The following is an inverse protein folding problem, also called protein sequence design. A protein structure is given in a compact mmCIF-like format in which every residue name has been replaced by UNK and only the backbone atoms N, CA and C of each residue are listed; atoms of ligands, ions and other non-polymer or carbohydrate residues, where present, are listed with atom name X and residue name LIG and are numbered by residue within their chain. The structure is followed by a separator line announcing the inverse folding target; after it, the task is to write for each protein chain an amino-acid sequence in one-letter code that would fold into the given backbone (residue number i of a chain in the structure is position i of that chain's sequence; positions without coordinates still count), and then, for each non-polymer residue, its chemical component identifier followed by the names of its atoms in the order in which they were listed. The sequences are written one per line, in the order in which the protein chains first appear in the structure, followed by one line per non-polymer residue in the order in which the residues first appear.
data_IF_823276387771
#
_entry.id   IF_823276387771
#
_cell.length_a   1.000
_cell.length_b   1.000
_cell.length_c   1.000
_cell.angle_alpha   90.00
_cell.angle_beta   90.00
_cell.angle_gamma   90.00
#
_symmetry.space_group_name_H-M   'P 1'
#
loop_
_entity.id
_entity.type
_entity.pdbx_description
1 polymer ?
#
# COMPACT_ATOMS: atom_id res chain seq x y z
N UNK A 1 11.11 24.25 13.87
CA UNK A 1 11.62 23.60 14.51
C UNK A 1 12.51 22.40 13.69
N UNK A 2 13.97 22.85 12.98
CA UNK A 2 14.02 21.80 12.50
C UNK A 2 14.99 20.74 13.56
N UNK A 3 14.06 19.76 14.06
CA UNK A 3 14.58 18.48 14.44
C UNK A 3 15.34 18.04 13.24
N UNK A 4 16.68 17.92 13.90
CA UNK A 4 18.09 16.99 12.80
C UNK A 4 17.40 15.43 13.87
N UNK A 5 16.99 15.02 13.40
CA UNK A 5 16.80 13.80 14.04
C UNK A 5 17.55 12.98 13.08
N UNK A 6 18.54 12.21 13.61
CA UNK A 6 19.24 11.04 12.96
C UNK A 6 18.49 10.07 12.33
N UNK A 7 18.72 9.66 11.03
CA UNK A 7 17.85 8.66 10.69
C UNK A 7 18.80 7.47 10.46
N UNK A 8 19.92 7.93 11.20
CA UNK A 8 21.46 6.22 11.06
C UNK A 8 20.99 5.52 12.09
N UNK A 9 20.61 4.06 11.31
CA UNK A 9 20.10 2.85 11.33
C UNK A 9 18.74 2.72 11.73
N UNK A 10 17.99 3.56 11.19
CA UNK A 10 16.37 3.15 10.46
C UNK A 10 16.36 2.82 8.98
N UNK A 11 15.49 2.60 8.99
CA UNK A 11 14.92 1.43 7.43
C UNK A 11 13.69 1.20 7.31
N UNK A 12 12.99 1.04 6.36
CA UNK A 12 11.38 0.68 6.39
C UNK A 12 11.80 -0.59 6.32
N UNK A 13 10.37 -1.57 6.81
CA UNK A 13 10.71 -3.28 6.67
C UNK A 13 10.10 -3.80 5.54
N UNK A 14 9.85 -4.87 5.04
CA UNK A 14 9.15 -5.39 4.36
C UNK A 14 8.01 -6.01 5.00
N UNK A 15 7.00 -6.21 3.93
CA UNK A 15 5.82 -6.12 4.99
C UNK A 15 5.47 -7.17 5.38
N UNK A 16 5.96 -8.53 5.35
CA UNK A 16 6.64 -10.17 5.70
C UNK A 16 6.99 -9.59 7.06
N UNK A 17 7.58 -9.11 7.38
CA UNK A 17 8.28 -8.53 8.91
C UNK A 17 7.23 -8.92 10.01
N UNK A 18 7.60 -8.98 11.00
CA UNK A 18 6.49 -9.22 12.17
C UNK A 18 6.03 -8.04 12.92
N UNK A 19 4.38 -7.78 12.64
CA UNK A 19 4.12 -6.37 12.83
C UNK A 19 2.92 -6.47 14.16
N UNK A 20 3.13 -5.54 14.80
CA UNK A 20 2.67 -5.11 16.09
C UNK A 20 1.14 -5.06 15.69
N UNK A 21 0.52 -4.24 15.07
CA UNK A 21 -0.97 -4.39 14.29
C UNK A 21 -1.33 -3.89 13.12
N UNK A 22 -2.61 -3.63 12.67
CA UNK A 22 -2.69 -2.79 11.36
C UNK A 22 -3.63 -2.00 11.92
N UNK A 23 -3.68 -0.91 11.06
CA UNK A 23 -4.24 0.22 10.38
C UNK A 23 -5.58 -0.12 9.73
N UNK A 24 -6.50 0.10 9.93
CA UNK A 24 -7.43 -0.29 9.16
C UNK A 24 -9.12 1.47 8.98
N UNK A 25 -9.52 1.33 8.26
CA UNK A 25 -10.64 2.49 8.15
C UNK A 25 -11.58 1.83 7.79
N UNK A 26 -12.88 2.17 8.47
CA UNK A 26 -14.12 1.77 8.10
C UNK A 26 -14.93 2.54 7.16
N UNK A 27 -15.71 2.03 6.18
CA UNK A 27 -15.93 2.54 4.77
C UNK A 27 -17.15 3.26 5.31
N UNK A 28 -17.26 4.44 4.83
CA UNK A 28 -18.15 5.43 4.79
C UNK A 28 -18.63 6.40 3.38
N UNK A 29 -17.26 6.16 2.62
CA UNK A 29 -17.71 7.30 1.00
C UNK A 29 -18.32 6.35 0.10
N UNK A 30 -19.46 6.44 -0.24
CA UNK A 30 -20.15 5.95 -0.96
C UNK A 30 -19.60 6.05 -2.72
N UNK A 31 -19.14 6.99 -2.33
CA UNK A 31 -18.45 7.55 -4.29
C UNK A 31 -17.45 6.24 -4.36
N UNK A 32 -16.72 5.83 -3.59
CA UNK A 32 -15.45 4.90 -3.49
C UNK A 32 -16.12 3.72 -4.46
N UNK A 33 -17.62 3.43 -4.16
CA UNK A 33 -17.77 2.16 -5.04
C UNK A 33 -19.07 2.63 -5.31
N UNK A 34 -19.60 3.18 -6.33
CA UNK A 34 -20.74 3.17 -6.99
C UNK A 34 -21.74 2.06 -7.10
N UNK A 35 -23.22 2.06 -6.73
CA UNK A 35 -23.72 1.00 -6.95
C UNK A 35 -23.48 -0.43 -5.97
N UNK A 36 -22.21 -0.36 -5.45
CA UNK A 36 -21.99 -1.46 -4.60
C UNK A 36 -21.71 -1.34 -3.22
N UNK A 37 -21.94 0.03 -2.85
CA UNK A 37 -21.15 0.24 -1.34
C UNK A 37 -22.04 -0.50 -0.30
N UNK A 38 -22.95 -1.40 -0.55
CA UNK A 38 -24.06 -1.73 -0.03
C UNK A 38 -23.40 -2.73 0.86
N UNK A 39 -22.39 -3.77 -0.09
CA UNK A 39 -22.11 -5.13 -0.21
C UNK A 39 -20.48 -4.50 0.93
N UNK A 40 -19.75 -3.81 0.90
CA UNK A 40 -18.31 -3.07 1.18
C UNK A 40 -18.32 -2.76 2.52
N UNK A 41 -19.58 -2.96 3.54
CA UNK A 41 -18.96 -3.00 4.98
C UNK A 41 -18.74 -4.01 5.36
N UNK A 42 -19.93 -5.56 4.64
CA UNK A 42 -20.02 -6.69 4.90
C UNK A 42 -18.00 -7.35 4.12
N UNK A 43 -17.41 -6.99 3.37
CA UNK A 43 -16.42 -7.57 3.09
C UNK A 43 -15.57 -6.82 4.04
N UNK A 44 -15.41 -5.37 4.49
CA UNK A 44 -14.70 -4.95 4.90
C UNK A 44 -14.52 -5.82 6.81
N UNK A 45 -15.43 -6.02 7.34
CA UNK A 45 -15.96 -7.11 7.64
C UNK A 45 -15.57 -8.31 7.86
N UNK A 46 -15.59 -8.72 7.11
CA UNK A 46 -14.33 -10.26 7.24
C UNK A 46 -13.18 -9.94 6.81
N UNK A 47 -12.29 -8.80 5.93
CA UNK A 47 -11.25 -8.49 6.28
C UNK A 47 -10.56 -8.42 7.89
N UNK A 48 -11.36 -7.66 8.53
CA UNK A 48 -11.12 -7.20 10.31
C UNK A 48 -11.45 -9.01 10.71
N UNK A 49 -12.65 -9.58 10.37
CA UNK A 49 -12.41 -10.51 11.29
C UNK A 49 -11.49 -11.73 11.05
N UNK A 50 -10.68 -12.04 9.76
CA UNK A 50 -9.60 -12.88 9.69
C UNK A 50 -8.07 -12.29 9.83
N UNK A 51 -7.93 -10.80 10.28
CA UNK A 51 -7.24 -10.56 10.05
C UNK A 51 -6.82 -10.65 12.30
N UNK A 52 -8.02 -10.29 12.52
CA UNK A 52 -7.89 -10.44 14.14
C UNK A 52 -7.69 -11.09 14.97
N UNK A 53 -7.94 -12.41 14.18
CA UNK A 53 -7.28 -13.83 14.28
C UNK A 53 -5.56 -14.24 14.61
N UNK A 54 -4.96 -13.67 14.37
CA UNK A 54 -3.67 -13.55 14.17
C UNK A 54 -3.06 -12.18 14.62
N UNK A 55 -3.48 -11.03 14.80
CA UNK A 55 -3.15 -9.48 14.94
C UNK A 55 -4.08 -8.89 15.57
N UNK A 56 -3.16 -7.97 15.84
CA UNK A 56 -4.32 -6.56 16.49
C UNK A 56 -4.54 -5.90 15.56
N UNK A 57 -6.03 -5.01 15.63
CA UNK A 57 -6.60 -4.01 14.52
C UNK A 57 -6.84 -3.28 15.05
N UNK A 58 -6.50 -1.68 14.41
CA UNK A 58 -6.61 -0.45 14.93
C UNK A 58 -7.59 -0.06 14.29
N UNK A 59 -8.87 0.00 14.44
CA UNK A 59 -9.97 0.58 13.23
C UNK A 59 -10.29 1.83 13.93
N UNK A 60 -10.36 2.68 12.31
CA UNK A 60 -10.67 4.18 12.70
C UNK A 60 -12.24 4.21 12.19
N UNK A 61 -12.83 4.69 13.14
CA UNK A 61 -14.28 5.24 13.17
C UNK A 61 -13.96 6.68 13.03
N UNK A 62 -15.51 6.83 11.74
CA UNK A 62 -15.69 8.52 12.18
C UNK A 62 -16.54 8.86 13.17
N UNK A 63 -17.36 8.17 13.94
CA UNK A 63 -18.26 8.31 15.13
C UNK A 63 -18.11 6.72 16.18
N UNK A 64 -18.08 6.65 16.92
CA UNK A 64 -18.42 5.33 18.32
C UNK A 64 -19.86 5.43 18.15
N UNK A 65 -20.98 5.71 17.48
CA UNK A 65 -22.23 5.06 17.63
C UNK A 65 -22.11 4.20 16.49
N UNK A 66 -21.29 3.81 15.59
CA UNK A 66 -21.07 2.76 14.69
C UNK A 66 -20.51 1.86 15.15
N UNK A 67 -19.63 1.89 16.55
CA UNK A 67 -19.22 0.27 17.27
C UNK A 67 -19.88 -0.34 17.33
N UNK A 68 -21.13 -0.56 17.69
CA UNK A 68 -21.95 -1.57 18.08
C UNK A 68 -22.67 -2.02 16.97
N UNK A 69 -22.51 -1.12 15.64
CA UNK A 69 -23.42 -2.00 14.44
C UNK A 69 -22.08 -3.01 14.35
N UNK A 70 -20.79 -2.22 13.95
CA UNK A 70 -19.87 -3.32 13.12
C UNK A 70 -19.74 -4.50 14.54
N UNK A 71 -19.96 -4.22 15.57
CA UNK A 71 -19.36 -5.29 16.06
C UNK A 71 -20.54 -6.38 15.75
N UNK A 72 -21.84 -6.02 15.69
CA UNK A 72 -22.90 -6.50 15.41
C UNK A 72 -22.67 -7.17 13.85
N UNK A 73 -21.98 -6.67 13.00
CA UNK A 73 -21.65 -7.91 11.68
C UNK A 73 -20.44 -8.41 12.17
N UNK A 74 -19.41 -7.80 13.31
CA UNK A 74 -18.21 -8.91 13.78
C UNK A 74 -18.76 -10.08 13.95
N UNK A 75 -19.75 -10.04 14.54
CA UNK A 75 -20.15 -11.45 15.52
C UNK A 75 -20.82 -12.90 14.59
N UNK A 76 -21.31 -12.02 12.98
CA UNK A 76 -21.48 -12.80 12.29
C UNK A 76 -20.12 -13.65 11.46
N UNK A 77 -18.91 -13.33 11.86
CA UNK A 77 -18.15 -14.29 11.25
C UNK A 77 -16.88 -14.74 12.49
N UNK A 78 -15.75 -16.27 12.16
CA UNK A 78 -14.90 -16.23 13.42
C UNK A 78 -13.96 -15.00 13.54
N UNK A 79 -14.03 -14.49 15.01
CA UNK A 79 -12.91 -13.11 14.91
C UNK A 79 -12.56 -13.35 16.22
N UNK A 80 -11.84 -12.52 16.70
CA UNK A 80 -11.08 -12.01 17.94
C UNK A 80 -11.29 -10.57 17.94
N UNK A 81 -12.27 -10.44 18.92
CA UNK A 81 -12.97 -8.88 19.18
C UNK A 81 -12.11 -8.24 20.44
N UNK A 82 -11.06 -9.21 20.95
CA UNK A 82 -10.23 -8.32 22.19
C UNK A 82 -8.90 -8.06 21.41
N UNK A 83 -8.88 -8.38 20.08
CA UNK A 83 -7.49 -8.04 19.14
C UNK A 83 -8.13 -6.67 18.03
N UNK A 84 -9.53 -6.24 18.61
CA UNK A 84 -10.39 -4.95 17.66
C UNK A 84 -10.24 -3.99 18.58
N UNK A 85 -9.45 -2.83 18.35
CA UNK A 85 -9.38 -1.70 19.15
C UNK A 85 -9.81 -0.42 18.14
N UNK A 86 -10.87 0.48 18.80
CA UNK A 86 -11.92 1.50 17.63
C UNK A 86 -11.46 2.48 18.20
N UNK A 87 -10.93 3.27 17.29
CA UNK A 87 -10.14 4.76 17.52
C UNK A 87 -11.29 5.65 16.74
N UNK A 88 -11.64 6.97 17.58
CA UNK A 88 -12.51 7.50 16.30
C UNK A 88 -11.63 8.70 15.69
N UNK A 89 -11.05 8.14 14.33
CA UNK A 89 -10.33 9.24 13.98
C UNK A 89 -11.18 9.82 12.43
N UNK A 90 -11.74 10.30 12.35
CA UNK A 90 -12.45 11.02 10.54
C UNK A 90 -11.40 10.77 9.32
N UNK A 91 -11.83 9.98 8.52
CA UNK A 91 -11.33 9.90 7.24
C UNK A 91 -12.29 10.02 6.10
N UNK A 92 -11.51 10.46 5.49
CA UNK A 92 -12.43 11.20 3.88
C UNK A 92 -12.86 9.51 2.91
N UNK A 93 -11.81 8.83 3.39
CA UNK A 93 -11.68 7.19 2.47
C UNK A 93 -10.96 5.97 3.24
N UNK A 94 -11.15 4.89 2.75
CA UNK A 94 -10.76 3.39 3.51
C UNK A 94 -9.33 3.38 3.30
N UNK A 95 -8.45 4.19 2.48
CA UNK A 95 -7.40 3.57 1.78
C UNK A 95 -6.21 3.79 2.40
N UNK A 96 -5.82 3.42 3.56
CA UNK A 96 -4.73 3.86 4.44
C UNK A 96 -3.72 3.16 4.02
N UNK A 97 -3.49 1.77 3.02
CA UNK A 97 -2.55 1.92 2.51
C UNK A 97 -1.61 2.97 1.68
N UNK A 98 -2.45 4.21 1.51
CA UNK A 98 -2.46 5.21 0.79
C UNK A 98 -2.21 6.45 1.44
N UNK A 99 -3.24 6.40 2.22
CA UNK A 99 -2.57 7.87 3.35
C UNK A 99 -2.55 7.62 4.62
N UNK A 100 -2.19 6.00 4.98
CA UNK A 100 -1.28 5.50 6.61
C UNK A 100 -0.38 6.08 6.76
N UNK A 101 -0.15 5.66 8.03
CA UNK A 101 1.86 6.05 8.33
C UNK A 101 2.66 4.98 7.62
N UNK A 102 3.23 5.44 6.70
CA UNK A 102 4.73 4.40 6.66
C UNK A 102 5.82 4.52 7.98
N UNK A 103 6.01 3.31 8.76
CA UNK A 103 7.19 3.27 9.40
C UNK A 103 8.25 2.88 9.05
N UNK A 104 9.51 3.62 9.78
CA UNK A 104 10.98 3.08 9.27
C UNK A 104 10.98 2.49 11.25
N UNK A 105 11.94 1.58 10.93
CA UNK A 105 12.46 0.88 12.52
C UNK A 105 13.63 0.96 12.80
N UNK A 106 14.21 1.58 13.80
CA UNK A 106 15.72 1.01 14.58
C UNK A 106 15.87 -0.40 14.59
N UNK A 107 16.53 -1.19 14.29
CA UNK A 107 16.90 -2.51 14.63
C UNK A 107 17.73 -2.28 15.85
N UNK A 108 18.48 -1.94 16.13
CA UNK A 108 19.41 -1.78 17.68
C UNK A 108 18.59 -1.19 18.58
N UNK A 109 17.67 -0.53 18.41
CA UNK A 109 16.72 0.34 19.57
C UNK A 109 15.69 -0.02 19.44
N UNK A 110 14.90 -0.72 18.61
CA UNK A 110 13.58 -0.63 18.64
C UNK A 110 12.94 0.16 18.37
N UNK A 111 13.40 1.50 18.17
CA UNK A 111 12.65 2.77 18.27
C UNK A 111 11.83 2.62 16.75
N UNK A 112 10.80 3.28 16.65
CA UNK A 112 9.70 2.93 15.51
C UNK A 112 9.57 4.95 15.62
N UNK A 113 9.45 5.65 13.82
CA UNK A 113 9.25 6.49 13.55
C UNK A 113 8.28 6.62 12.72
N UNK A 114 7.23 7.71 12.34
CA UNK A 114 6.36 8.00 11.33
C UNK A 114 6.91 8.41 10.40
N UNK A 115 6.97 8.18 8.88
CA UNK A 115 7.18 8.52 8.01
C UNK A 115 6.30 9.38 7.13
N UNK A 116 6.10 10.63 7.54
CA UNK A 116 4.62 11.56 7.00
C UNK A 116 4.84 11.62 5.81
N UNK A 117 4.53 11.06 4.64
CA UNK A 117 4.25 11.68 3.31
C UNK A 117 2.94 12.24 3.39
N UNK A 118 3.12 13.05 2.38
CA UNK A 118 1.75 14.20 1.86
C UNK A 118 1.24 13.60 1.05
N UNK A 119 -0.53 13.23 1.34
CA UNK A 119 -1.64 13.11 0.88
C UNK A 119 -2.21 13.85 -0.26
N UNK A 120 -2.67 13.29 -1.18
CA UNK A 120 -3.12 14.37 -2.26
C UNK A 120 -4.17 13.45 -3.10
N UNK A 121 -4.90 12.76 -2.54
CA UNK A 121 -6.24 11.64 -3.67
C UNK A 121 -5.32 11.34 -4.68
N UNK A 122 -3.83 11.14 -5.03
CA UNK A 122 -3.92 10.60 -6.23
C UNK A 122 -3.70 11.67 -6.95
N UNK A 123 -3.54 12.80 -6.82
CA UNK A 123 -3.46 14.58 -7.36
C UNK A 123 -5.05 13.88 -8.53
N UNK A 124 -5.73 13.21 -8.16
CA UNK A 124 -7.37 12.78 -8.65
C UNK A 124 -7.83 13.75 -8.18
N UNK A 125 -8.60 13.44 -6.75
CA UNK A 125 -9.41 13.82 -5.99
C UNK A 125 -9.15 15.33 -5.11
N UNK A 126 -10.54 16.32 -4.61
CA UNK A 126 -10.40 17.23 -4.07
C UNK A 126 -10.72 16.79 -2.51
N UNK A 127 -11.20 15.87 -2.12
CA UNK A 127 -11.64 14.95 -0.61
C UNK A 127 -10.81 14.39 0.33
N UNK A 128 -9.73 15.26 0.37
CA UNK A 128 -8.32 13.95 1.13
C UNK A 128 -7.67 15.04 2.42
N UNK A 129 -8.20 16.35 2.80
CA UNK A 129 -7.85 16.97 3.95
C UNK A 129 -7.86 16.15 5.07
N UNK A 130 -8.93 14.82 4.94
CA UNK A 130 -8.97 14.19 6.72
C UNK A 130 -8.05 13.23 6.45
N UNK A 131 -7.98 12.72 5.55
CA UNK A 131 -7.14 11.32 5.02
C UNK A 131 -5.17 11.83 5.23
N UNK A 132 -4.90 13.33 4.68
CA UNK A 132 -3.94 13.69 4.48
C UNK A 132 -3.59 14.11 6.02
N UNK A 133 -4.55 14.36 6.84
CA UNK A 133 -4.14 14.63 8.55
C UNK A 133 -4.29 13.50 9.22
N UNK A 134 -4.58 12.07 8.82
CA UNK A 134 -4.35 10.84 9.80
C UNK A 134 -2.69 10.82 10.60
N UNK A 135 -1.74 10.62 10.11
CA UNK A 135 -0.42 10.49 10.52
C UNK A 135 -0.25 11.79 11.69
N UNK A 136 -1.24 12.93 11.86
CA UNK A 136 -0.58 13.82 12.24
C UNK A 136 -1.60 13.37 14.22
N UNK A 137 -2.33 12.74 13.41
CA UNK A 137 -3.15 12.06 14.66
C UNK A 137 -2.57 11.04 15.57
N UNK A 138 -2.58 10.06 14.34
CA UNK A 138 -1.97 8.64 14.77
C UNK A 138 -0.67 8.91 15.66
N UNK A 139 0.62 9.79 15.30
CA UNK A 139 1.62 10.38 16.14
C UNK A 139 1.39 11.16 17.12
N UNK A 140 0.48 11.76 17.53
CA UNK A 140 -0.28 12.08 18.83
C UNK A 140 -0.44 10.84 19.60
N UNK A 141 -1.80 10.25 19.38
CA UNK A 141 -2.56 8.92 19.57
C UNK A 141 -1.33 7.97 20.01
N UNK A 142 -0.52 7.69 19.39
CA UNK A 142 0.60 6.69 19.82
C UNK A 142 1.71 6.95 20.65
N UNK A 143 1.85 8.34 20.63
CA UNK A 143 3.24 8.90 20.68
C UNK A 143 4.32 8.79 20.06
N UNK A 144 4.47 7.73 18.91
CA UNK A 144 5.22 7.72 17.67
C UNK A 144 5.52 8.89 17.01
N UNK A 145 6.90 9.33 17.17
CA UNK A 145 7.48 10.37 16.73
C UNK A 145 7.14 10.72 15.14
N UNK A 146 6.48 11.60 14.28
CA UNK A 146 6.76 11.68 12.92
C UNK A 146 7.62 12.80 12.19
N UNK A 147 8.25 11.99 11.44
CA UNK A 147 8.97 13.27 10.50
C UNK A 147 8.67 13.20 9.07
N UNK A 148 8.62 14.68 8.71
CA UNK A 148 7.92 14.93 7.20
C UNK A 148 9.08 15.02 6.01
N UNK A 149 8.69 14.06 5.26
CA UNK A 149 9.67 14.05 4.04
C UNK A 149 10.07 15.25 2.95
N UNK A 150 10.88 16.09 3.25
CA UNK A 150 10.94 17.12 2.53
C UNK A 150 12.26 17.04 1.20
N UNK A 151 11.51 17.66 -0.07
CA UNK A 151 12.24 17.66 -1.09
C UNK A 151 12.22 19.19 -1.90
N UNK A 152 13.54 18.95 -2.39
CA UNK A 152 13.66 20.49 -3.22
C UNK A 152 12.88 20.30 -4.82
N UNK A 153 12.30 21.23 -5.00
CA UNK A 153 11.58 21.33 -6.00
C UNK A 153 12.19 22.75 -6.96
N UNK A 154 12.19 23.17 -7.99
CA UNK A 154 12.77 24.11 -8.59
C UNK A 154 13.26 25.44 -7.41
N UNK A 155 14.26 24.99 -6.51
CA UNK A 155 15.02 25.33 -5.30
C UNK A 155 13.93 25.94 -4.32
N UNK A 156 12.22 24.92 -4.38
CA UNK A 156 11.84 25.76 -3.44
C UNK A 156 11.86 24.27 -2.52
N UNK A 157 11.97 24.21 -0.93
CA UNK A 157 11.35 22.98 -0.17
C UNK A 157 9.83 22.95 -0.07
N UNK A 158 9.53 21.23 -0.16
CA UNK A 158 7.98 21.12 -0.71
C UNK A 158 8.20 19.57 0.47
N UNK A 159 6.93 19.64 0.92
CA UNK A 159 6.62 18.22 1.73
C UNK A 159 6.66 17.15 0.37
N UNK A 160 7.26 16.00 0.28
CA UNK A 160 7.18 15.15 -0.85
C UNK A 160 5.74 14.35 -0.62
N UNK A 161 4.97 14.49 -1.62
CA UNK A 161 3.46 13.83 -1.83
C UNK A 161 4.30 12.01 -2.48
N UNK A 162 3.63 10.94 -1.16
CA UNK A 162 3.26 9.33 -1.88
C UNK A 162 2.82 8.67 -1.17
N UNK A 163 1.94 8.35 -1.92
CA UNK A 163 1.11 6.75 -1.66
C UNK A 163 2.09 5.31 -0.73
N UNK A 164 2.03 4.73 -0.11
CA UNK A 164 2.37 3.50 0.18
C UNK A 164 1.71 2.50 -0.98
N UNK A 165 0.94 2.67 -1.49
CA UNK A 165 0.51 1.85 -2.65
C UNK A 165 1.69 2.13 -3.69
N UNK A 166 2.19 3.12 -3.61
CA UNK A 166 3.33 3.64 -4.80
C UNK A 166 4.78 2.79 -4.78
N UNK A 167 5.00 2.19 -3.58
CA UNK A 167 6.17 1.88 -3.43
C UNK A 167 5.99 0.47 -2.60
N UNK A 168 7.18 -0.19 -2.91
CA UNK A 168 6.88 -2.02 -2.28
C UNK A 168 8.66 -1.55 -2.00
N UNK A 169 9.26 -2.76 -0.54
CA UNK A 169 10.54 -2.84 -0.15
C UNK A 169 10.96 -4.08 0.20
N UNK A 170 12.18 -4.94 0.16
CA UNK A 170 12.50 -6.04 0.48
C UNK A 170 13.10 -5.81 2.12
N UNK A 171 13.08 -4.45 2.62
CA UNK A 171 13.90 -4.18 4.27
C UNK A 171 14.99 -4.16 4.21
N UNK A 172 15.76 -4.76 2.82
CA UNK A 172 17.16 -4.88 2.79
C UNK A 172 17.89 -3.84 1.58
N UNK A 173 16.98 -2.61 1.64
CA UNK A 173 17.71 -1.47 0.69
C UNK A 173 17.01 -1.74 -0.41
N UNK A 174 16.34 -2.30 -1.06
CA UNK A 174 15.26 -2.03 -2.77
C UNK A 174 14.18 -1.94 -2.76
N UNK A 175 13.89 -1.11 -3.64
CA UNK A 175 12.27 -0.54 -3.62
C UNK A 175 12.14 -0.84 -5.43
N UNK A 176 10.61 -1.19 -5.56
CA UNK A 176 10.11 -0.94 -6.76
C UNK A 176 9.21 -0.11 -6.45
N UNK A 177 8.76 0.60 -7.92
CA UNK A 177 7.79 1.83 -8.22
C UNK A 177 7.90 2.11 -9.70
N UNK A 178 6.65 2.55 -9.88
CA UNK A 178 6.75 2.70 -11.78
C UNK A 178 6.74 4.28 -11.92
N UNK A 179 7.28 4.56 -12.88
CA UNK A 179 7.43 5.77 -13.86
C UNK A 179 6.28 6.60 -13.75
N UNK A 180 5.47 5.74 -14.49
CA UNK A 180 3.74 6.23 -14.73
C UNK A 180 3.45 6.84 -13.73
N UNK A 181 3.63 5.94 -12.34
CA UNK A 181 3.06 6.73 -10.80
C UNK A 181 3.51 7.74 -10.60
N UNK A 182 5.04 7.86 -10.50
CA UNK A 182 5.99 9.03 -9.61
C UNK A 182 6.78 9.77 -10.64
N UNK A 183 6.65 9.70 -11.58
CA UNK A 183 7.10 10.71 -12.92
C UNK A 183 6.51 11.11 -14.08
N UNK A 184 4.82 11.09 -14.42
CA UNK A 184 4.13 11.41 -15.04
C UNK A 184 4.17 12.49 -14.69
N UNK A 185 3.41 13.46 -16.22
CA UNK A 185 2.55 14.82 -15.94
C UNK A 185 1.01 14.25 -15.58
N UNK A 186 0.66 13.17 -16.20
CA UNK A 186 -0.52 12.97 -15.95
C UNK A 186 -0.67 12.39 -14.25
N UNK A 187 -1.72 12.83 -13.51
CA UNK A 187 -1.70 12.74 -12.27
C UNK A 187 -0.67 13.42 -11.05
N UNK A 188 0.40 14.26 -11.44
CA UNK A 188 1.56 14.89 -11.32
C UNK A 188 1.40 14.98 -9.78
N UNK A 189 2.25 13.35 -8.84
CA UNK A 189 2.15 13.99 -7.29
C UNK A 189 2.65 15.04 -6.74
N UNK A 190 4.15 15.46 -7.50
CA UNK A 190 5.14 16.40 -7.07
C UNK A 190 5.43 17.09 -8.66
N UNK A 191 4.77 18.24 -8.76
CA UNK A 191 5.05 18.59 -10.17
C UNK A 191 6.60 19.46 -10.80
N UNK A 192 7.08 19.28 -11.15
CA UNK A 192 8.66 19.51 -11.61
C UNK A 192 9.65 18.36 -10.67
N UNK A 193 9.40 17.55 -10.05
CA UNK A 193 10.15 16.57 -9.57
C UNK A 193 11.19 15.54 -10.64
N UNK A 194 12.24 15.77 -9.98
CA UNK A 194 13.27 14.99 -10.81
C UNK A 194 13.21 13.51 -10.61
N UNK A 195 13.40 12.56 -11.34
CA UNK A 195 14.16 11.31 -10.86
C UNK A 195 14.94 11.02 -9.44
N UNK A 196 16.46 11.87 -9.68
CA UNK A 196 17.50 12.24 -8.85
C UNK A 196 16.75 12.77 -7.47
N UNK A 197 16.23 13.95 -7.66
CA UNK A 197 15.35 14.12 -6.41
C UNK A 197 14.60 13.12 -5.77
N UNK A 198 13.53 12.48 -6.09
CA UNK A 198 13.17 11.68 -5.60
C UNK A 198 13.68 10.45 -5.16
N UNK A 199 14.76 10.10 -5.75
CA UNK A 199 15.60 8.68 -5.29
C UNK A 199 16.52 8.86 -4.14
N UNK A 200 16.92 10.62 -4.01
CA UNK A 200 17.81 11.21 -3.08
C UNK A 200 16.92 11.01 -1.84
N UNK A 201 15.56 11.30 -1.91
CA UNK A 201 14.74 11.66 -0.56
C UNK A 201 14.04 10.40 0.07
N UNK A 202 13.71 9.43 -0.55
CA UNK A 202 13.27 8.18 -0.62
C UNK A 202 14.60 7.19 0.47
N UNK A 203 15.81 7.82 -0.09
CA UNK A 203 17.02 6.88 0.01
C UNK A 203 17.24 7.72 1.75
N UNK A 204 16.85 8.84 1.98
CA UNK A 204 17.43 9.33 3.31
C UNK A 204 16.42 9.11 4.20
N UNK A 205 14.90 9.15 3.85
CA UNK A 205 13.82 8.83 4.69
C UNK A 205 13.52 7.47 5.21
N UNK A 206 13.59 6.53 3.80
CA UNK A 206 13.42 5.03 3.83
C UNK A 206 15.04 4.10 4.24
N UNK A 207 16.05 4.71 3.87
CA UNK A 207 17.06 4.24 3.86
C UNK A 207 16.95 3.04 2.57
N UNK A 208 16.42 3.25 1.54
CA UNK A 208 16.65 2.36 0.48
C UNK A 208 17.68 2.83 -0.29
N UNK A 209 18.53 2.02 -1.15
CA UNK A 209 19.52 2.16 -1.73
C UNK A 209 19.57 1.74 -3.26
N UNK A 210 18.65 0.93 -3.58
CA UNK A 210 18.58 0.11 -4.51
C UNK A 210 17.53 0.71 -5.64
N UNK A 211 17.08 0.82 -6.55
CA UNK A 211 15.70 1.11 -7.20
C UNK A 211 15.24 0.83 -8.28
N UNK A 212 14.19 -0.10 -8.48
CA UNK A 212 13.92 -0.89 -9.11
C UNK A 212 12.44 -0.37 -10.04
N UNK A 213 12.84 0.63 -10.85
CA UNK A 213 11.76 1.43 -11.86
C UNK A 213 11.30 0.42 -12.94
N UNK A 214 9.76 0.05 -12.76
CA UNK A 214 8.83 -0.39 -13.82
C UNK A 214 8.65 0.89 -14.46
N UNK A 215 7.88 0.07 -15.88
CA UNK A 215 7.68 1.20 -17.17
C UNK A 215 6.08 1.79 -16.70
N UNK A 216 4.90 1.47 -16.69
CA UNK A 216 3.67 1.56 -16.72
C UNK A 216 2.95 0.20 -15.85
N UNK A 217 1.93 0.85 -15.22
CA UNK A 217 0.76 -0.13 -14.43
C UNK A 217 -0.42 -0.75 -15.51
N UNK A 218 -1.15 -1.21 -14.50
CA UNK A 218 -2.54 -2.12 -15.70
C UNK A 218 -3.59 -1.01 -15.91
N UNK A 219 -4.38 -1.38 -17.26
CA UNK A 219 -5.21 -0.57 -17.46
C UNK A 219 -6.52 -0.81 -16.29
N UNK A 220 -7.52 0.33 -16.15
CA UNK A 220 -8.40 0.59 -15.21
C UNK A 220 -7.77 1.26 -13.76
N UNK A 221 -6.39 1.37 -13.30
CA UNK A 221 -5.80 1.33 -12.37
C UNK A 221 -5.99 2.92 -12.15
N UNK A 222 -7.09 2.84 -11.16
CA UNK A 222 -7.50 5.12 -10.79
C UNK A 222 -6.11 5.38 -10.29
N UNK A 223 -5.34 4.91 -9.72
CA UNK A 223 -4.21 5.44 -8.80
C UNK A 223 -3.02 6.00 -9.87
N UNK A 224 -2.84 5.56 -11.31
CA UNK A 224 -2.17 5.75 -12.44
C UNK A 224 -0.77 5.16 -12.18
N UNK A 225 -0.92 3.75 -12.11
CA UNK A 225 0.65 3.06 -12.18
C UNK A 225 0.63 2.71 -10.88
N UNK A 226 0.13 2.20 -9.86
CA UNK A 226 1.06 2.04 -8.40
C UNK A 226 1.79 0.67 -8.43
N UNK A 227 2.57 0.70 -7.98
CA UNK A 227 3.43 -0.98 -8.31
C UNK A 227 2.54 -2.08 -7.10
N UNK A 228 1.84 -1.98 -6.56
CA UNK A 228 1.41 -2.88 -5.70
C UNK A 228 0.07 -3.55 -6.54
N UNK A 229 -0.24 -3.31 -7.43
CA UNK A 229 -0.69 -4.13 -8.57
C UNK A 229 -0.17 -4.99 -9.36
N UNK A 230 0.83 -4.48 -9.47
CA UNK A 230 1.41 -5.09 -10.83
C UNK A 230 2.80 -5.91 -10.18
N UNK A 231 3.49 -5.63 -9.77
CA UNK A 231 4.72 -6.14 -8.65
C UNK A 231 4.71 -6.39 -7.18
N UNK A 232 5.20 -7.23 -6.80
CA UNK A 232 5.60 -6.60 -4.71
C UNK A 232 6.88 -7.76 -4.92
N UNK A 233 7.30 -7.67 -3.48
CA UNK A 233 8.22 -8.46 -2.83
C UNK A 233 7.97 -8.85 -1.89
N UNK A 234 7.76 -10.59 -2.05
CA UNK A 234 7.67 -11.70 -1.18
C UNK A 234 8.79 -12.44 -0.13
N UNK A 235 9.93 -12.02 -0.64
CA UNK A 235 11.27 -12.14 0.11
C UNK A 235 12.11 -11.57 -0.03
N UNK A 236 13.40 -11.36 0.31
CA UNK A 236 14.79 -10.37 0.48
C UNK A 236 15.01 -10.25 -0.90
N UNK A 237 14.54 -11.79 -1.88
CA UNK A 237 15.48 -11.82 -2.74
C UNK A 237 14.16 -12.91 -4.32
N UNK A 238 13.08 -12.36 -3.46
CA UNK A 238 11.85 -12.99 -4.82
C UNK A 238 10.59 -11.59 -5.01
N UNK A 239 10.45 -11.40 -6.22
CA UNK A 239 9.38 -10.57 -6.75
C UNK A 239 8.58 -11.42 -7.66
N UNK A 240 6.92 -11.11 -7.28
CA UNK A 240 6.14 -11.57 -7.83
C UNK A 240 5.99 -10.49 -8.77
N UNK A 241 4.91 -10.57 -9.82
CA UNK A 241 4.77 -9.97 -11.10
C UNK A 241 3.87 -10.17 -11.87
N UNK A 242 3.24 -9.26 -12.20
CA UNK A 242 1.66 -10.12 -12.87
C UNK A 242 2.48 -9.92 -14.70
N UNK A 243 2.13 -10.71 -15.23
CA UNK A 243 2.12 -10.90 -16.46
C UNK A 243 0.65 -11.40 -17.27
N UNK A 244 0.98 -10.92 -18.38
CA UNK A 244 -0.63 -11.36 -19.33
C UNK A 244 0.09 -12.23 -20.79
N UNK A 245 -0.67 -12.72 -20.76
CA UNK A 245 -0.26 -13.75 -22.05
C UNK A 245 -0.92 -13.77 -23.45
N UNK A 246 -1.98 -13.17 -23.73
CA UNK A 246 -2.89 -12.48 -24.75
C UNK A 246 -1.96 -11.36 -24.92
N UNK A 247 -1.70 -11.43 -26.41
CA UNK A 247 -1.39 -10.58 -27.00
C UNK A 247 -2.26 -9.26 -27.33
N UNK A 248 -3.44 -9.42 -27.55
CA UNK A 248 -4.41 -9.09 -28.15
C UNK A 248 -4.72 -7.64 -26.94
N UNK A 249 -4.86 -8.48 -25.50
CA UNK A 249 -5.06 -7.50 -24.19
C UNK A 249 -4.11 -6.57 -23.82
N UNK A 250 -5.18 -5.31 -23.65
CA UNK A 250 -4.23 -3.94 -23.57
C UNK A 250 -2.96 -3.89 -22.26
N UNK A 251 -3.11 -4.92 -21.14
CA UNK A 251 -2.18 -4.93 -20.27
C UNK A 251 -0.72 -5.94 -21.19
N UNK A 252 -0.99 -6.56 -21.68
CA UNK A 252 0.19 -7.03 -22.61
C UNK A 252 1.75 -6.91 -22.76
N UNK A 253 1.61 -5.48 -23.38
CA UNK A 253 2.87 -4.53 -23.73
C UNK A 253 3.34 -4.26 -22.33
N UNK A 254 2.10 -3.18 -21.34
CA UNK A 254 3.67 -3.47 -20.64
C UNK A 254 3.59 -4.17 -18.90
N UNK A 255 3.03 -4.77 -18.93
CA UNK A 255 3.31 -6.08 -18.03
C UNK A 255 4.70 -6.88 -18.56
N UNK A 256 4.60 -6.96 -20.20
CA UNK A 256 6.06 -7.87 -20.91
C UNK A 256 7.47 -6.62 -20.19
N UNK A 257 7.37 -5.39 -20.68
CA UNK A 257 8.14 -4.30 -20.48
C UNK A 257 8.77 -5.05 -19.10
N UNK A 258 7.57 -4.43 -18.40
CA UNK A 258 7.75 -4.70 -16.74
C UNK A 258 8.72 -6.07 -16.22
N UNK A 259 8.32 -6.81 -17.16
CA UNK A 259 8.96 -8.40 -16.27
C UNK A 259 10.21 -8.23 -17.24
N UNK A 260 10.53 -7.94 -18.22
CA UNK A 260 12.13 -7.98 -18.98
C UNK A 260 12.99 -6.92 -17.95
N UNK A 261 12.41 -5.92 -17.57
CA UNK A 261 13.10 -4.91 -16.33
C UNK A 261 14.07 -5.69 -14.87
N UNK A 262 12.10 -6.29 -14.31
CA UNK A 262 12.58 -7.32 -13.42
C UNK A 262 13.33 -9.09 -13.57
N UNK A 263 13.02 -9.39 -15.12
CA UNK A 263 14.63 -10.50 -14.89
C UNK A 263 16.01 -9.56 -15.48
N UNK A 264 15.53 -8.72 -15.22
CA UNK A 264 17.99 -8.53 -15.23
C UNK A 264 17.95 -6.90 -14.18
N UNK A 265 16.99 -6.73 -13.04
CA UNK A 265 17.18 -6.44 -12.02
C UNK A 265 17.79 -7.15 -10.95
N UNK A 266 19.06 -6.56 -10.57
CA UNK A 266 20.05 -7.04 -9.12
C UNK A 266 19.37 -6.42 -8.19
N UNK A 267 19.65 -7.40 -6.79
CA UNK A 267 19.61 -6.52 -5.35
C UNK A 267 20.92 -5.80 -5.08
N UNK A 268 21.04 -5.58 -3.86
CA UNK A 268 22.04 -4.45 -3.59
C UNK A 268 23.55 -5.26 -3.25
N UNK A 269 23.26 -6.29 -3.55
CA UNK A 269 24.87 -7.19 -3.20
C UNK A 269 24.62 -8.10 -4.62
N UNK A 270 24.37 -7.32 -6.05
CA UNK A 270 24.10 -7.41 -7.26
C UNK A 270 23.75 -9.13 -7.94
N UNK A 271 23.05 -9.33 -6.91
CA UNK A 271 22.27 -10.95 -7.20
C UNK A 271 21.31 -10.94 -8.13
N UNK A 272 20.66 -11.54 -8.81
CA UNK A 272 19.32 -11.48 -9.75
C UNK A 272 18.33 -12.26 -8.93
N UNK A 273 17.24 -11.29 -8.38
CA UNK A 273 15.97 -11.83 -8.05
C UNK A 273 15.34 -13.19 -8.36
N UNK A 274 14.49 -13.66 -7.98
CA UNK A 274 13.90 -14.85 -8.26
C UNK A 274 12.45 -13.88 -8.84
N UNK A 275 12.23 -14.42 -9.88
CA UNK A 275 11.04 -13.62 -10.90
C UNK A 275 9.58 -15.10 -10.57
N UNK A 276 8.43 -14.42 -9.56
CA UNK A 276 7.65 -15.33 -10.29
C UNK A 276 6.53 -14.99 -10.43
N UNK A 277 6.22 -15.34 -11.72
CA UNK A 277 5.23 -14.66 -12.93
C UNK A 277 3.39 -15.10 -12.42
N UNK A 278 2.34 -13.98 -12.54
CA UNK A 278 1.06 -14.23 -11.85
C UNK A 278 0.41 -14.28 -12.84
N UNK A 279 -0.24 -15.04 -13.64
CA UNK A 279 -1.14 -14.24 -14.46
C UNK A 279 -2.18 -13.49 -14.39
N UNK A 280 -2.60 -12.51 -15.10
CA UNK A 280 -3.85 -11.65 -14.64
C UNK A 280 -4.92 -12.18 -14.92
N UNK A 281 -5.90 -11.75 -13.88
CA UNK A 281 -7.25 -12.70 -13.89
C UNK A 281 -8.09 -11.73 -15.79
N UNK A 282 -8.98 -12.22 -15.75
CA UNK A 282 -9.78 -11.67 -16.69
C UNK A 282 -9.97 -10.35 -16.88
N UNK A 283 -10.39 -9.19 -17.66
CA UNK A 283 -10.48 -8.16 -17.33
C UNK A 283 -12.21 -7.92 -16.97
N UNK A 284 -12.23 -7.21 -15.80
CA UNK A 284 -13.73 -7.12 -15.09
C UNK A 284 -13.98 -5.73 -15.50
N UNK A 285 -15.21 -5.84 -15.53
CA UNK A 285 -15.81 -4.29 -15.58
C UNK A 285 -17.05 -4.17 -14.65
N UNK A 286 -17.82 -3.08 -14.17
CA UNK A 286 -18.47 -2.09 -13.51
C UNK A 286 -18.74 -1.39 -14.02
N UNK A 287 -20.24 -1.51 -14.35
CA UNK A 287 -20.69 0.05 -15.01
C UNK A 287 -20.13 0.06 -16.81
N UNK A 288 -19.71 -0.67 -17.24
CA UNK A 288 -18.64 -0.73 -18.51
C UNK A 288 -17.20 -0.13 -18.33
N UNK A 289 -17.04 0.14 -17.07
CA UNK A 289 -15.99 1.21 -16.62
C UNK A 289 -15.11 -0.23 -16.38
N UNK A 290 -13.57 -0.49 -16.46
CA UNK A 290 -12.84 -1.64 -16.69
C UNK A 290 -12.17 -1.14 -15.13
N UNK A 291 -11.97 -1.61 -14.08
CA UNK A 291 -11.38 -1.90 -12.71
C UNK A 291 -10.30 -2.79 -13.01
N UNK A 292 -9.33 -2.15 -12.24
CA UNK A 292 -7.39 -2.72 -11.78
C UNK A 292 -7.95 -4.22 -11.33
N UNK A 293 -8.35 -5.14 -11.61
CA UNK A 293 -8.06 -6.22 -11.25
C UNK A 293 -6.98 -6.93 -10.90
N UNK A 294 -6.09 -7.32 -10.02
CA UNK A 294 -5.07 -8.65 -9.86
C UNK A 294 -5.17 -8.77 -8.83
N UNK A 295 -4.19 -9.85 -8.75
CA UNK A 295 -3.89 -10.81 -7.66
C UNK A 295 -2.69 -10.19 -7.05
N UNK A 296 -2.09 -9.28 -7.31
CA UNK A 296 -0.78 -8.87 -6.24
C UNK A 296 -1.10 -7.27 -5.82
N UNK A 297 -2.10 -6.80 -6.10
CA UNK A 297 -2.34 -6.00 -4.53
C UNK A 297 -2.92 -6.97 -3.61
N UNK A 298 -2.37 -7.99 -2.57
CA UNK A 298 -2.47 -8.27 -1.75
C UNK A 298 -1.82 -7.78 -0.01
N UNK A 299 -2.35 -8.19 0.68
CA UNK A 299 -1.66 -7.35 2.22
C UNK A 299 -1.09 -8.38 2.97
N UNK A 300 0.07 -8.88 3.10
CA UNK A 300 1.08 -9.45 3.86
C UNK A 300 0.62 -9.60 5.55
N UNK A 301 0.05 -10.25 6.15
CA UNK A 301 -0.25 -9.96 7.82
C UNK A 301 0.86 -11.01 8.36
N UNK A 302 0.70 -11.41 9.89
CA UNK A 302 1.49 -12.30 10.52
C UNK A 302 1.38 -13.63 10.02
N UNK A 303 0.17 -14.25 9.84
CA UNK A 303 -0.18 -15.78 9.84
C UNK A 303 -0.77 -16.17 8.40
N UNK A 304 -1.52 -15.06 7.74
CA UNK A 304 -1.94 -14.79 6.31
C UNK A 304 -1.75 -13.70 5.43
N UNK A 305 -2.21 -14.20 4.07
CA UNK A 305 -2.00 -13.30 3.10
C UNK A 305 -3.75 -12.90 2.46
N UNK A 306 -4.06 -11.45 2.79
CA UNK A 306 -5.22 -11.27 1.79
C UNK A 306 -5.20 -10.46 0.67
N UNK A 307 -5.76 -11.16 0.00
CA UNK A 307 -5.80 -10.52 -1.56
C UNK A 307 -7.48 -9.76 -1.36
N UNK A 308 -7.16 -8.37 -1.82
CA UNK A 308 -8.43 -7.42 -1.61
C UNK A 308 -9.31 -7.37 -2.67
N UNK A 309 -8.43 -8.15 -3.66
CA UNK A 309 -9.20 -7.51 -5.24
C UNK A 309 -9.88 -8.62 -6.17
N UNK A 310 -10.80 -9.51 -5.31
CA UNK A 310 -11.50 -10.31 -5.82
C UNK A 310 -13.02 -10.42 -5.41
N UNK A 311 -13.69 -9.48 -6.40
CA UNK A 311 -15.34 -9.79 -6.32
C UNK A 311 -16.09 -10.92 -5.87
N UNK A 312 -15.62 -11.73 -6.79
CA UNK A 312 -15.95 -13.38 -6.98
C UNK A 312 -16.07 -14.29 -5.78
N UNK A 313 -17.21 -14.72 -5.35
CA UNK A 313 -17.50 -15.88 -4.34
C UNK A 313 -16.60 -16.81 -4.47
N UNK A 314 -16.43 -17.16 -6.04
CA UNK A 314 -15.29 -18.21 -5.94
C UNK A 314 -13.86 -18.51 -5.61
N UNK A 315 -13.33 -17.03 -5.52
CA UNK A 315 -11.97 -17.60 -5.44
C UNK A 315 -11.83 -17.08 -3.86
N UNK A 316 -12.63 -16.94 -3.20
CA UNK A 316 -12.40 -18.13 -1.98
C UNK A 316 -11.67 -18.91 -1.37
N UNK A 317 -12.12 -20.43 -2.03
CA UNK A 317 -12.30 -21.27 -1.94
C UNK A 317 -10.61 -21.52 -2.25
N UNK A 318 -9.68 -21.17 -2.75
CA UNK A 318 -8.32 -21.23 -3.65
C UNK A 318 -6.99 -20.95 -2.45
N UNK A 319 -7.08 -20.04 -1.90
CA UNK A 319 -6.38 -18.79 -0.97
C UNK A 319 -5.56 -19.25 0.26
N UNK A 320 -6.01 -20.77 0.42
CA UNK A 320 -5.75 -21.53 1.31
C UNK A 320 -4.00 -21.94 1.10
N UNK A 321 -2.78 -21.09 1.06
CA UNK A 321 -1.66 -21.45 1.08
C UNK A 321 -1.21 -23.14 1.66
N UNK A 322 -0.70 -24.18 1.08
CA UNK A 322 -0.17 -24.89 2.14
C UNK A 322 0.57 -24.68 2.80
N UNK A 323 0.64 -24.88 3.95
CA UNK A 323 1.69 -24.94 5.64
C UNK A 323 2.30 -26.05 5.00
N UNK A 324 3.12 -25.40 3.89
CA UNK A 324 4.53 -26.70 4.36
C UNK A 324 5.75 -26.22 4.46
N UNK A 325 6.14 -26.40 5.73
CA UNK A 325 7.90 -26.87 5.45
C UNK A 325 8.91 -25.51 5.17
#
# INVERSE_FOLDING_TARGET
MNNNLSLIGYRMPAEWELQESVWIAWPYNKSDWPGLFKNIPKIVTQIISELSRSQKINLLINNYKDKKKIINLLSKFPNNLQNIIFYKITTNRIWLRDSGPIYIINEKTKKKLIVNFKFNAWSKYKDYKKDNNINNKLSKLTKVKKIDPVVKINNKSKQLVLEGGAIDVNGKGSVLLTKECLLSKVQERNPGITKKSLEKTLSKYLNVKNFIWLNKGIKGDDTHGHIDDISRFVSEDAIMTAVEKNRNEKNYKNLKENLNILKNAKNINKRKFKIIEVPMPKPIYIEKVRVPASYLNFYIANKICLLYTSPSPRDRQKSRMPSSA
#
